data_IF_876964653743
#
_entry.id   IF_876964653743
#
_cell.length_a   1.000
_cell.length_b   1.000
_cell.length_c   1.000
_cell.angle_alpha   90.00
_cell.angle_beta   90.00
_cell.angle_gamma   90.00
#
_symmetry.space_group_name_H-M   'P 1'
#
loop_
_entity.id
_entity.type
_entity.pdbx_description
1 polymer ?
#
# COMPACT_ATOMS: atom_id res chain seq x y z
N UNK A 1 -9.88 -29.88 -34.31
CA UNK A 1 -10.70 -29.70 -33.63
C UNK A 1 -9.70 -29.19 -32.46
N UNK A 2 -9.86 -28.59 -31.52
CA UNK A 2 -8.87 -28.48 -30.26
C UNK A 2 -8.70 -27.02 -29.82
N UNK A 3 -9.37 -26.02 -29.95
CA UNK A 3 -9.46 -24.62 -29.32
C UNK A 3 -10.38 -24.58 -28.14
N UNK A 4 -11.19 -25.36 -27.88
CA UNK A 4 -12.40 -25.54 -27.14
C UNK A 4 -12.13 -25.76 -25.54
N UNK A 5 -11.37 -26.57 -25.04
CA UNK A 5 -10.79 -27.10 -23.86
C UNK A 5 -10.24 -25.73 -22.70
N UNK A 6 -9.22 -25.10 -23.48
CA UNK A 6 -8.99 -23.85 -22.70
C UNK A 6 -9.82 -22.94 -21.93
N UNK A 7 -10.78 -22.63 -22.47
CA UNK A 7 -12.01 -21.29 -21.93
C UNK A 7 -12.88 -21.85 -21.23
N UNK A 8 -13.28 -22.88 -20.74
CA UNK A 8 -13.71 -23.87 -19.85
C UNK A 8 -13.07 -24.26 -18.28
N UNK A 9 -11.52 -24.07 -18.41
CA UNK A 9 -10.98 -25.04 -16.95
C UNK A 9 -10.94 -22.96 -16.36
N UNK A 10 -10.24 -22.32 -17.23
CA UNK A 10 -10.19 -20.73 -16.63
C UNK A 10 -11.20 -20.53 -15.84
N UNK A 11 -12.66 -20.40 -16.62
CA UNK A 11 -14.08 -19.99 -16.42
C UNK A 11 -14.08 -20.72 -14.86
N UNK A 12 -13.68 -22.28 -14.81
CA UNK A 12 -13.84 -22.56 -13.54
C UNK A 12 -12.97 -22.48 -12.26
N UNK A 13 -11.65 -22.25 -12.49
CA UNK A 13 -10.99 -21.42 -11.54
C UNK A 13 -11.61 -20.67 -10.84
N UNK A 14 -11.80 -19.04 -11.71
CA UNK A 14 -12.51 -18.53 -11.03
C UNK A 14 -13.99 -18.71 -10.58
N UNK A 15 -15.05 -19.65 -10.72
CA UNK A 15 -15.60 -20.25 -9.88
C UNK A 15 -15.54 -20.81 -8.46
N UNK A 16 -14.31 -21.06 -8.17
CA UNK A 16 -13.62 -22.10 -7.00
C UNK A 16 -13.41 -20.27 -5.90
N UNK A 17 -13.52 -21.19 -4.52
CA UNK A 17 -12.82 -20.32 -3.56
C UNK A 17 -11.21 -19.86 -4.08
N UNK A 18 -10.52 -20.78 -4.40
CA UNK A 18 -8.88 -20.46 -4.70
C UNK A 18 -9.08 -19.45 -5.45
N UNK A 19 -9.75 -19.01 -6.33
CA UNK A 19 -9.57 -18.37 -7.73
C UNK A 19 -9.94 -16.94 -7.45
N UNK A 20 -11.49 -17.11 -6.71
CA UNK A 20 -11.89 -15.60 -6.04
C UNK A 20 -11.37 -15.23 -4.98
N UNK A 21 -10.23 -15.92 -4.30
CA UNK A 21 -9.72 -14.77 -3.48
C UNK A 21 -8.35 -14.62 -4.27
N UNK A 22 -7.65 -15.72 -5.23
CA UNK A 22 -6.49 -14.44 -6.18
C UNK A 22 -6.95 -13.28 -6.40
N UNK A 23 -8.08 -13.45 -7.38
CA UNK A 23 -8.82 -12.13 -8.18
C UNK A 23 -8.73 -11.38 -7.42
N UNK A 24 -9.45 -11.35 -5.65
CA UNK A 24 -9.11 -10.56 -5.10
C UNK A 24 -8.01 -9.85 -4.11
N UNK A 25 -6.96 -10.56 -4.68
CA UNK A 25 -6.08 -10.11 -3.77
C UNK A 25 -5.18 -9.29 -5.19
N UNK A 26 -5.18 -10.01 -6.59
CA UNK A 26 -4.62 -8.96 -7.89
C UNK A 26 -5.71 -8.23 -7.93
N UNK A 27 -6.63 -7.63 -7.40
CA UNK A 27 -7.87 -6.74 -7.51
C UNK A 27 -7.35 -5.62 -6.60
N UNK A 28 -6.82 -5.94 -5.65
CA UNK A 28 -6.35 -5.00 -3.72
C UNK A 28 -5.20 -4.83 -4.79
N UNK A 29 -4.18 -5.40 -5.27
CA UNK A 29 -2.80 -4.91 -5.81
C UNK A 29 -2.64 -3.82 -6.73
N UNK A 30 -4.10 -4.37 -7.69
CA UNK A 30 -3.52 -3.21 -8.96
C UNK A 30 -4.17 -1.78 -8.59
N UNK A 31 -5.08 -1.89 -7.29
CA UNK A 31 -5.85 -0.53 -6.94
C UNK A 31 -4.62 0.01 -5.92
N UNK A 32 -3.46 -0.97 -4.78
CA UNK A 32 -2.83 -0.41 -4.63
C UNK A 32 -1.76 0.60 -5.41
N UNK A 33 -1.02 0.06 -6.24
CA UNK A 33 -0.31 0.09 -7.18
C UNK A 33 -0.85 1.50 -8.55
N UNK A 34 -2.10 1.25 -8.59
CA UNK A 34 -2.71 3.14 -9.33
C UNK A 34 -2.66 3.91 -8.34
N UNK A 35 -2.98 3.82 -6.51
CA UNK A 35 -2.72 4.59 -6.23
C UNK A 35 -1.59 5.57 -5.66
N UNK A 36 -0.31 4.51 -5.34
CA UNK A 36 0.87 4.91 -5.79
C UNK A 36 1.16 5.61 -6.71
N UNK A 37 0.93 5.06 -8.17
CA UNK A 37 1.13 5.94 -9.21
C UNK A 37 0.49 7.66 -9.05
N UNK A 38 -0.50 7.40 -8.65
CA UNK A 38 -1.41 8.81 -8.69
C UNK A 38 -0.82 10.19 -7.26
N UNK A 39 -0.37 9.16 -6.18
CA UNK A 39 -0.17 10.22 -5.05
C UNK A 39 1.03 10.43 -5.62
N UNK A 40 2.26 9.67 -6.02
CA UNK A 40 4.13 10.11 -6.44
C UNK A 40 3.75 11.03 -7.54
N UNK A 41 2.73 11.24 -8.43
CA UNK A 41 2.46 12.41 -9.40
C UNK A 41 1.97 14.04 -8.65
N UNK A 42 1.66 13.66 -7.41
CA UNK A 42 1.05 15.33 -6.63
C UNK A 42 1.75 15.64 -5.66
N UNK A 43 3.18 14.91 -5.48
CA UNK A 43 3.74 15.25 -4.12
C UNK A 43 3.71 16.94 -4.17
N UNK A 44 3.54 17.55 -3.40
CA UNK A 44 3.51 19.27 -3.32
C UNK A 44 4.92 19.90 -3.49
N UNK A 45 4.93 20.88 -3.66
CA UNK A 45 6.24 21.31 -3.56
C UNK A 45 7.11 21.65 -2.26
N UNK A 46 6.04 21.64 -1.56
CA UNK A 46 6.48 22.38 0.13
C UNK A 46 6.94 20.76 0.91
N UNK A 47 7.10 19.62 0.20
CA UNK A 47 7.56 18.62 0.29
C UNK A 47 9.34 18.64 -0.42
N UNK A 48 8.72 18.78 -1.81
CA UNK A 48 10.15 18.43 -2.69
C UNK A 48 11.20 19.52 -2.41
N UNK A 49 10.21 21.04 -2.02
CA UNK A 49 11.47 21.59 -1.77
C UNK A 49 10.98 22.30 -0.74
N UNK A 50 11.41 22.15 1.03
CA UNK A 50 11.16 22.26 1.95
C UNK A 50 11.85 23.10 2.80
N UNK A 51 12.39 24.71 1.68
CA UNK A 51 13.09 25.70 2.15
C UNK A 51 12.10 26.17 3.23
N UNK A 52 10.84 26.44 3.40
CA UNK A 52 10.60 27.27 4.19
C UNK A 52 9.83 26.58 5.58
N UNK A 53 9.97 24.90 5.29
CA UNK A 53 9.59 24.33 5.98
C UNK A 53 10.09 23.10 6.53
N UNK A 54 11.65 23.75 6.43
CA UNK A 54 12.66 22.75 6.58
C UNK A 54 12.85 22.10 8.11
N UNK A 55 12.69 22.91 9.09
CA UNK A 55 12.35 22.34 10.46
C UNK A 55 11.16 21.86 10.79
N UNK A 56 9.87 21.85 9.83
CA UNK A 56 8.69 20.99 10.08
C UNK A 56 8.98 20.00 9.75
N UNK A 57 9.48 19.72 8.53
CA UNK A 57 9.43 18.58 7.27
C UNK A 57 10.57 17.33 7.31
N UNK A 58 10.52 16.41 8.36
CA UNK A 58 11.04 15.29 8.63
C UNK A 58 11.74 14.48 7.48
N UNK A 59 12.79 14.12 8.00
CA UNK A 59 13.32 12.65 7.10
C UNK A 59 13.00 11.48 8.48
N UNK A 60 13.85 10.35 7.74
CA UNK A 60 13.52 9.08 8.72
C UNK A 60 14.59 9.89 9.73
N UNK A 61 15.55 9.83 10.19
CA UNK A 61 16.17 10.51 11.77
C UNK A 61 15.24 10.53 12.61
N UNK A 62 14.06 11.42 12.51
CA UNK A 62 13.13 11.41 13.31
C UNK A 62 12.83 10.34 14.00
N UNK A 63 12.36 8.59 13.38
CA UNK A 63 12.26 8.09 14.39
C UNK A 63 13.82 7.61 15.55
N UNK A 64 14.71 8.26 15.60
CA UNK A 64 15.24 8.60 16.20
C UNK A 64 15.86 9.02 17.16
N UNK A 65 14.95 10.54 16.40
CA UNK A 65 15.74 11.87 17.47
C UNK A 65 13.88 12.65 17.46
N UNK A 66 12.98 12.09 17.73
CA UNK A 66 11.58 12.52 17.40
C UNK A 66 11.71 13.71 18.65
N UNK A 67 11.93 12.93 19.87
CA UNK A 67 11.96 14.07 21.10
C UNK A 67 12.63 15.18 20.76
N UNK A 68 13.98 15.02 20.61
CA UNK A 68 14.47 16.48 19.88
C UNK A 68 14.04 17.68 19.33
N UNK A 69 13.65 16.63 17.76
CA UNK A 69 12.43 17.11 16.68
C UNK A 69 11.17 18.51 17.58
N UNK A 70 10.66 17.67 17.97
CA UNK A 70 9.51 18.28 19.06
C UNK A 70 9.76 19.35 19.86
N UNK A 71 11.02 19.31 20.46
CA UNK A 71 11.17 19.95 21.80
C UNK A 71 11.77 21.36 20.64
N UNK A 72 12.67 21.14 19.67
CA UNK A 72 13.01 22.60 18.93
C UNK A 72 11.47 23.15 18.20
N UNK A 73 10.68 22.51 17.86
CA UNK A 73 9.21 22.99 17.38
C UNK A 73 8.84 23.69 18.64
N UNK A 74 8.14 22.60 19.83
CA UNK A 74 7.66 23.13 20.79
C UNK A 74 8.17 24.66 21.89
N UNK A 75 9.72 25.00 21.28
CA UNK A 75 10.43 26.28 22.08
C UNK A 75 10.10 27.21 21.07
N UNK A 76 9.40 27.09 19.62
CA UNK A 76 9.30 28.43 19.18
C UNK A 76 7.78 28.59 18.76
N UNK A 77 7.25 29.58 19.06
CA UNK A 77 5.64 30.11 18.34
C UNK A 77 5.71 30.34 16.91
N UNK A 78 6.98 30.77 16.26
CA UNK A 78 7.04 30.67 14.92
C UNK A 78 7.10 29.57 14.17
N UNK A 79 7.51 28.31 15.01
CA UNK A 79 7.87 26.71 14.24
C UNK A 79 6.62 26.63 14.46
N UNK A 80 6.24 26.29 15.27
CA UNK A 80 4.41 25.24 16.03
C UNK A 80 3.46 26.28 15.24
N UNK A 81 3.39 27.51 15.12
CA UNK A 81 2.00 28.25 13.89
C UNK A 81 2.54 27.44 12.36
N UNK A 82 3.43 27.41 12.14
CA UNK A 82 4.11 26.90 10.78
C UNK A 82 3.80 25.43 10.62
N UNK A 83 4.15 24.40 11.93
CA UNK A 83 3.51 23.10 12.00
C UNK A 83 2.32 22.98 11.95
N UNK A 84 1.80 23.74 12.68
CA UNK A 84 0.06 24.10 12.51
C UNK A 84 -0.97 23.89 11.47
N UNK A 85 -0.24 25.12 10.25
CA UNK A 85 -0.53 25.59 9.28
C UNK A 85 -0.26 24.32 7.97
N UNK A 86 0.95 24.01 8.20
CA UNK A 86 1.31 22.79 7.04
C UNK A 86 0.83 21.51 7.55
N UNK A 87 0.50 21.24 8.63
CA UNK A 87 -0.59 20.13 8.71
C UNK A 87 -1.95 20.02 8.55
N UNK A 88 -2.46 21.48 8.34
CA UNK A 88 -4.14 22.02 8.21
C UNK A 88 -3.94 22.00 6.54
N UNK A 89 -2.76 22.02 6.25
CA UNK A 89 -3.17 22.23 5.03
C UNK A 89 -2.99 20.58 4.10
N UNK A 90 -1.93 20.19 4.55
CA UNK A 90 -1.54 18.85 3.99
C UNK A 90 -2.50 17.44 4.70
N UNK A 91 -3.06 17.68 5.49
CA UNK A 91 -3.61 16.64 6.46
C UNK A 91 -4.47 15.74 5.43
N UNK A 92 -5.15 15.91 4.69
CA UNK A 92 -5.79 15.21 3.34
C UNK A 92 -4.64 14.23 2.79
N UNK A 93 -4.17 15.03 2.36
CA UNK A 93 -2.51 14.35 1.40
C UNK A 93 -1.98 13.31 2.48
N UNK A 94 -1.44 13.34 3.62
CA UNK A 94 -0.74 12.73 4.64
C UNK A 94 -1.69 11.23 5.20
N UNK A 95 -3.10 12.20 5.13
CA UNK A 95 -4.02 10.93 5.71
C UNK A 95 -3.92 9.78 4.20
N UNK A 96 -4.04 10.23 3.18
CA UNK A 96 -4.05 9.22 1.82
C UNK A 96 -2.77 8.14 1.87
N UNK A 97 -1.69 9.20 2.09
CA UNK A 97 -0.64 7.98 2.13
C UNK A 97 -0.34 7.14 3.38
N UNK A 98 -1.05 7.54 4.62
CA UNK A 98 -1.37 6.35 5.61
C UNK A 98 -2.20 5.34 5.07
N UNK A 99 -3.16 5.89 4.69
CA UNK A 99 -4.23 5.05 4.45
C UNK A 99 -3.43 4.03 2.92
N UNK A 100 -2.95 4.48 2.07
CA UNK A 100 -2.13 3.66 1.59
C UNK A 100 -0.85 2.49 2.18
N UNK A 101 0.07 3.16 2.85
CA UNK A 101 1.18 2.26 3.35
C UNK A 101 -0.06 1.38 4.15
N UNK A 102 -1.15 1.58 4.78
CA UNK A 102 -2.49 0.53 5.71
C UNK A 102 -2.72 -0.31 4.65
N UNK A 103 -3.09 -0.34 3.82
CA UNK A 103 -3.43 -1.01 2.30
C UNK A 103 -2.21 -1.91 1.86
N UNK A 104 -1.28 -1.30 1.72
CA UNK A 104 0.26 -2.51 1.59
C UNK A 104 0.21 -3.42 2.32
N UNK A 105 0.70 -2.79 3.60
CA UNK A 105 0.59 -3.80 4.86
C UNK A 105 -0.52 -5.08 4.98
N UNK A 106 -1.55 -4.62 4.63
CA UNK A 106 -2.74 -5.43 4.79
C UNK A 106 -2.51 -6.00 3.48
N UNK A 107 -2.50 -6.07 2.48
CA UNK A 107 -2.29 -6.73 1.46
C UNK A 107 -0.96 -8.29 1.31
N UNK A 108 0.10 -7.59 2.14
CA UNK A 108 1.36 -8.54 2.30
C UNK A 108 0.75 -9.64 3.32
N UNK A 109 0.16 -8.96 4.05
CA UNK A 109 -0.49 -9.71 4.82
C UNK A 109 -1.85 -10.95 4.28
N UNK A 110 -2.40 -10.55 3.75
CA UNK A 110 -3.54 -11.57 3.37
C UNK A 110 -2.45 -12.29 2.09
N UNK A 111 -2.17 -11.31 1.50
CA UNK A 111 -1.16 -12.37 0.33
C UNK A 111 -0.37 -13.83 1.02
N UNK A 112 0.42 -13.39 2.03
CA UNK A 112 1.19 -14.47 2.97
C UNK A 112 0.15 -15.48 3.21
N UNK A 113 -0.94 -14.96 4.20
CA UNK A 113 -1.78 -16.07 4.61
C UNK A 113 -2.49 -17.20 3.44
N UNK A 114 -2.50 -16.32 2.39
CA UNK A 114 -3.14 -17.28 1.16
C UNK A 114 -2.13 -18.00 0.74
N UNK A 115 -1.04 -17.97 0.91
CA UNK A 115 0.31 -18.51 0.15
C UNK A 115 0.16 -19.82 1.07
N UNK A 116 0.57 -19.61 2.49
CA UNK A 116 0.02 -20.67 3.42
C UNK A 116 -0.84 -21.56 3.26
N UNK A 117 -2.31 -21.07 3.20
CA UNK A 117 -3.52 -21.70 2.50
C UNK A 117 -3.18 -22.62 1.85
N UNK A 118 -2.80 -22.22 1.00
CA UNK A 118 -2.06 -23.25 -0.19
C UNK A 118 -1.32 -24.44 0.25
N UNK A 119 -0.46 -24.23 0.22
CA UNK A 119 0.90 -24.83 1.21
C UNK A 119 0.43 -26.23 2.14
N UNK A 120 -0.77 -25.54 2.88
CA UNK A 120 -1.65 -26.27 4.07
C UNK A 120 -2.80 -26.79 3.26
N UNK A 121 -3.00 -27.14 2.30
CA UNK A 121 -3.73 -27.90 1.25
C UNK A 121 -5.80 -27.80 1.82
N UNK A 122 -5.19 -26.18 1.98
CA UNK A 122 -6.79 -25.87 2.22
C UNK A 122 -7.48 -25.66 0.81
N UNK A 123 -6.83 -25.22 -0.26
CA UNK A 123 -7.38 -25.49 -2.01
C UNK A 123 -6.82 -26.87 -1.96
N UNK A 124 -8.10 -27.86 -1.75
CA UNK A 124 -7.74 -29.65 -1.72
C UNK A 124 -7.03 -30.18 -3.54
N UNK A 125 -7.82 -29.57 -4.21
CA UNK A 125 -8.00 -29.04 -6.04
C UNK A 125 -6.01 -27.94 -6.60
N UNK A 126 -5.53 -27.41 -5.48
CA UNK A 126 -4.76 -26.59 -6.22
C UNK A 126 -3.23 -26.89 -5.17
N UNK A 127 -2.16 -26.23 -6.29
CA UNK A 127 -0.92 -26.27 -5.65
C UNK A 127 -0.13 -24.55 -6.62
N UNK A 128 0.88 -24.14 -5.83
CA UNK A 128 1.17 -22.14 -6.27
C UNK A 128 1.61 -23.09 -7.66
N UNK A 129 2.08 -24.21 -7.87
CA UNK A 129 2.64 -24.43 -9.42
C UNK A 129 1.00 -24.47 -10.33
N UNK A 130 0.07 -24.99 -9.48
CA UNK A 130 -0.80 -25.34 -10.68
C UNK A 130 -1.91 -24.35 -10.92
N UNK A 131 -1.29 -23.37 -9.81
CA UNK A 131 -2.20 -22.08 -9.99
C UNK A 131 -1.47 -21.16 -11.22
N UNK A 132 -0.01 -21.34 -11.21
CA UNK A 132 0.95 -20.21 -11.53
C UNK A 132 0.82 -20.75 -13.39
N UNK A 133 0.88 -22.04 -13.51
CA UNK A 133 1.16 -22.91 -14.72
C UNK A 133 -0.58 -22.65 -15.69
N UNK A 134 -1.48 -21.85 -14.85
CA UNK A 134 -2.81 -21.79 -15.82
C UNK A 134 -3.03 -20.57 -16.53
N UNK A 135 -1.97 -19.99 -17.12
CA UNK A 135 -2.03 -18.92 -17.86
C UNK A 135 -2.36 -19.73 -19.38
#
# INVERSE_FOLDING_TARGET
MGRSKKHHRGSEFLADDCGQNALQLVARGSAIIAEILRLSEFIPSDFKNPEKNREIVCDFAYFTKADEFEKNIQNSAELLQRDDDFRQTHFELLDRFFKLFRGVYGYVMEMNRFIEEIKEGVYISHTIESILVNN
#
